data_IF_757779414888
#
_entry.id   IF_757779414888
#
_cell.length_a   1.000
_cell.length_b   1.000
_cell.length_c   1.000
_cell.angle_alpha   90.00
_cell.angle_beta   90.00
_cell.angle_gamma   90.00
#
_symmetry.space_group_name_H-M   'P 1'
#
loop_
_entity.id
_entity.type
_entity.pdbx_description
1 polymer ?
#
# COMPACT_ATOMS: atom_id res chain seq x y z
N UNK A 1 -8.05 4.21 -13.02
CA UNK A 1 -7.48 3.06 -13.33
C UNK A 1 -6.97 1.75 -11.94
N UNK A 2 -6.87 0.64 -11.98
CA UNK A 2 -6.85 0.03 -10.54
C UNK A 2 -5.65 -0.46 -10.70
N UNK A 3 -4.58 -0.35 -11.54
CA UNK A 3 -3.30 -0.45 -11.20
C UNK A 3 -2.38 -0.75 -9.89
N UNK A 4 -2.40 0.15 -9.35
CA UNK A 4 -1.89 0.29 -8.06
C UNK A 4 -2.30 -0.44 -6.83
N UNK A 5 -3.42 -0.99 -7.21
CA UNK A 5 -4.45 -2.08 -5.83
C UNK A 5 -3.87 -3.29 -5.74
N UNK A 6 -3.19 -3.96 -6.99
CA UNK A 6 -2.35 -4.91 -7.03
C UNK A 6 -1.11 -5.16 -7.22
N UNK A 7 -0.22 -4.25 -7.07
CA UNK A 7 1.12 -4.06 -7.26
C UNK A 7 1.55 -4.27 -6.18
N UNK A 8 2.89 -4.99 -6.49
CA UNK A 8 4.18 -5.17 -5.02
C UNK A 8 4.45 -3.88 -4.22
N UNK A 9 3.90 -3.38 -3.44
CA UNK A 9 4.90 -2.18 -2.44
C UNK A 9 5.99 -2.98 -1.70
N UNK A 10 7.22 -2.85 -2.85
CA UNK A 10 8.07 -3.40 -1.93
C UNK A 10 8.85 -1.86 -1.56
N UNK A 11 9.46 -1.75 -0.42
CA UNK A 11 10.25 -0.44 0.08
C UNK A 11 10.98 0.33 -0.48
N UNK A 12 11.94 -0.06 -1.63
CA UNK A 12 12.55 0.33 -3.01
C UNK A 12 11.55 1.04 -3.64
N UNK A 13 10.63 0.41 -4.14
CA UNK A 13 9.41 1.13 -5.08
C UNK A 13 9.10 1.87 -3.96
N UNK A 14 8.34 2.05 -3.23
CA UNK A 14 7.84 3.05 -2.27
C UNK A 14 8.67 4.71 -2.31
N UNK A 15 9.93 4.10 -1.44
CA UNK A 15 11.01 4.81 -1.81
C UNK A 15 11.36 5.85 -2.78
N UNK A 16 10.82 5.24 -4.15
CA UNK A 16 11.66 6.17 -5.56
C UNK A 16 10.33 6.48 -5.55
N UNK A 17 9.11 6.46 -5.41
CA UNK A 17 7.73 7.30 -6.15
C UNK A 17 7.92 8.40 -4.67
N UNK A 18 7.91 8.20 -3.62
CA UNK A 18 8.65 9.39 -2.93
C UNK A 18 9.48 10.32 -3.23
N UNK A 19 10.43 10.34 -3.61
CA UNK A 19 11.35 10.47 -4.05
C UNK A 19 10.71 11.73 -5.18
N UNK A 20 9.99 11.13 -6.01
CA UNK A 20 9.60 11.63 -7.47
C UNK A 20 8.81 12.44 -7.02
N UNK A 21 7.80 12.30 -6.02
CA UNK A 21 6.68 13.15 -5.66
C UNK A 21 7.05 14.59 -5.06
N UNK A 22 7.82 14.21 -4.14
CA UNK A 22 8.93 14.87 -3.17
C UNK A 22 9.68 16.28 -4.43
N UNK A 23 10.29 15.38 -5.47
CA UNK A 23 10.93 16.23 -6.56
C UNK A 23 10.11 17.36 -6.99
N UNK A 24 8.24 16.42 -7.16
CA UNK A 24 7.63 17.61 -7.86
C UNK A 24 6.98 18.34 -6.91
N UNK A 25 6.71 18.34 -5.57
CA UNK A 25 6.26 19.29 -4.85
C UNK A 25 6.87 20.15 -4.57
N UNK A 26 8.68 20.42 -4.54
CA UNK A 26 9.79 21.31 -4.53
C UNK A 26 9.48 22.35 -5.53
N UNK A 27 9.28 21.64 -7.29
CA UNK A 27 8.96 22.36 -8.18
C UNK A 27 7.74 23.48 -8.23
N UNK A 28 6.61 22.78 -7.91
CA UNK A 28 5.45 23.55 -7.38
C UNK A 28 5.74 24.84 -6.38
N UNK A 29 6.15 24.54 -5.47
CA UNK A 29 6.67 25.55 -4.24
C UNK A 29 7.38 26.15 -4.69
N UNK A 30 8.19 26.24 -6.12
CA UNK A 30 9.28 27.02 -6.66
C UNK A 30 10.25 27.03 -5.44
N UNK A 31 10.63 26.17 -4.72
CA UNK A 31 11.79 25.84 -4.01
C UNK A 31 13.17 25.42 -4.71
N UNK A 32 14.16 26.50 -4.77
CA UNK A 32 15.36 25.77 -5.53
C UNK A 32 16.23 25.71 -4.48
N UNK A 33 17.58 25.14 -5.50
CA UNK A 33 18.93 24.34 -4.48
C UNK A 33 19.32 25.34 -3.52
N UNK A 34 19.38 26.65 -3.09
CA UNK A 34 19.99 27.13 -2.08
C UNK A 34 19.03 27.17 -1.09
N UNK A 35 17.54 26.61 -1.50
CA UNK A 35 16.31 26.78 0.02
C UNK A 35 16.72 25.01 0.07
N UNK A 36 17.59 24.67 0.92
CA UNK A 36 17.45 23.55 1.91
C UNK A 36 16.30 23.72 2.75
N UNK A 37 15.24 23.22 2.57
CA UNK A 37 14.32 22.58 3.68
C UNK A 37 13.51 20.91 4.00
N UNK A 38 13.71 20.70 4.85
CA UNK A 38 13.60 19.19 5.50
C UNK A 38 12.54 18.35 4.70
N UNK A 39 12.11 17.38 4.32
CA UNK A 39 10.93 16.59 3.90
C UNK A 39 9.82 16.98 4.69
N UNK A 40 9.93 16.83 5.68
CA UNK A 40 8.84 17.40 7.06
C UNK A 40 8.15 18.31 6.85
N UNK A 41 8.99 19.36 6.83
CA UNK A 41 7.82 20.69 6.65
C UNK A 41 7.89 21.25 5.02
N UNK A 42 8.35 20.25 4.23
CA UNK A 42 7.99 20.17 3.15
C UNK A 42 6.13 19.59 2.46
N UNK A 43 6.31 18.54 3.95
CA UNK A 43 4.47 17.95 3.73
C UNK A 43 3.85 18.98 4.46
N UNK A 44 4.12 19.48 5.25
CA UNK A 44 3.48 20.52 6.63
C UNK A 44 3.05 21.37 5.72
N UNK A 45 4.21 22.05 4.61
CA UNK A 45 3.45 23.29 4.16
C UNK A 45 2.24 22.94 2.53
N UNK A 46 2.24 21.40 2.40
CA UNK A 46 1.29 21.11 1.48
C UNK A 46 0.18 20.12 2.17
N UNK A 47 0.47 20.18 3.20
CA UNK A 47 -0.94 19.19 3.70
C UNK A 47 -0.51 17.53 3.55
N UNK A 48 0.32 16.90 2.98
CA UNK A 48 0.27 16.10 2.26
C UNK A 48 1.49 15.19 3.13
N UNK A 49 0.41 14.01 3.15
CA UNK A 49 0.72 12.06 3.85
C UNK A 49 2.07 11.88 3.44
N UNK A 50 2.83 11.17 4.03
CA UNK A 50 3.54 10.13 3.33
C UNK A 50 3.02 9.82 2.33
N UNK A 51 3.33 9.35 0.97
CA UNK A 51 2.54 8.25 -0.23
C UNK A 51 2.54 7.25 0.45
N UNK A 52 3.29 6.07 1.23
CA UNK A 52 2.94 5.18 1.87
C UNK A 52 2.13 4.46 2.63
N UNK A 53 1.42 6.18 3.29
CA UNK A 53 0.13 6.06 4.01
C UNK A 53 -1.44 5.85 3.03
N UNK A 54 -1.17 6.42 2.13
CA UNK A 54 -1.83 6.71 0.76
C UNK A 54 -2.39 5.31 -0.36
N UNK A 55 -1.17 4.76 -0.51
CA UNK A 55 -1.15 3.62 -1.12
C UNK A 55 -1.95 2.79 -0.30
N UNK A 56 -1.09 2.38 1.43
CA UNK A 56 -2.19 1.45 2.21
C UNK A 56 -3.53 1.80 2.78
N UNK A 57 -3.75 2.93 2.12
CA UNK A 57 -5.36 3.21 2.58
C UNK A 57 -6.12 2.89 0.83
N UNK A 58 -5.45 2.47 0.00
CA UNK A 58 -6.19 2.44 -1.28
C UNK A 58 -5.83 0.98 -1.33
N UNK A 59 -4.81 0.67 -0.87
CA UNK A 59 -5.04 -1.00 -1.15
C UNK A 59 -5.95 -1.55 0.02
N UNK A 60 -6.25 -1.04 1.06
CA UNK A 60 -7.02 -1.69 2.22
C UNK A 60 -8.39 -1.44 1.84
N UNK A 61 -9.17 0.14 0.60
CA UNK A 61 -9.89 -0.36 0.32
C UNK A 61 -10.22 -0.96 -0.98
N UNK A 62 -9.36 -1.75 -1.45
CA UNK A 62 -9.51 -2.58 -2.60
C UNK A 62 -9.76 -3.79 -1.76
N UNK A 63 -9.27 -4.33 -0.65
CA UNK A 63 -9.56 -5.21 -0.36
C UNK A 63 -10.78 -5.52 0.61
N UNK A 64 -11.10 -4.40 1.21
CA UNK A 64 -12.26 -4.54 1.25
C UNK A 64 -13.50 -5.34 0.40
N UNK A 65 -13.39 -3.99 -0.60
CA UNK A 65 -14.27 -4.75 -1.62
C UNK A 65 -14.17 -6.01 -2.27
N UNK A 66 -12.99 -6.25 -2.43
CA UNK A 66 -12.81 -7.70 -2.47
C UNK A 66 -13.29 -8.70 -1.73
N UNK A 67 -12.83 -8.35 -0.15
CA UNK A 67 -13.71 -9.36 0.73
C UNK A 67 -15.16 -9.03 0.66
N UNK A 68 -15.96 -8.00 0.19
CA UNK A 68 -17.40 -8.05 0.16
C UNK A 68 -18.17 -8.58 -1.34
N UNK A 69 -17.21 -9.02 -1.79
CA UNK A 69 -18.10 -9.90 -3.13
C UNK A 69 -18.53 -11.22 -2.61
N UNK A 70 -19.37 -12.11 -3.18
CA UNK A 70 -19.90 -13.46 -2.87
C UNK A 70 -18.91 -14.55 -2.09
N UNK A 71 -18.54 -15.27 -1.76
CA UNK A 71 -17.80 -16.46 -1.35
C UNK A 71 -17.46 -16.96 -2.25
N UNK A 72 -18.34 -17.58 -3.60
CA UNK A 72 -18.30 -17.85 -4.49
C UNK A 72 -17.13 -17.48 -5.58
N UNK A 73 -17.01 -16.06 -5.35
CA UNK A 73 -15.87 -15.19 -6.47
C UNK A 73 -14.86 -15.46 -6.39
N UNK A 74 -14.48 -16.13 -6.98
CA UNK A 74 -12.54 -16.49 -7.48
C UNK A 74 -11.94 -15.41 -6.76
N UNK A 75 -11.87 -14.23 -6.78
CA UNK A 75 -11.19 -13.14 -6.30
C UNK A 75 -10.84 -12.87 -4.66
N UNK A 76 -11.92 -13.47 -4.41
CA UNK A 76 -12.27 -13.32 -2.75
C UNK A 76 -12.14 -14.58 -2.13
N UNK A 77 -12.02 -15.94 -2.86
CA UNK A 77 -11.28 -17.13 -2.66
C UNK A 77 -9.73 -17.02 -2.30
N UNK A 78 -9.58 -16.54 -3.90
CA UNK A 78 -8.02 -16.51 -3.53
C UNK A 78 -7.16 -15.43 -2.78
N UNK A 79 -7.53 -14.47 -2.53
CA UNK A 79 -7.34 -13.49 -0.95
C UNK A 79 -7.41 -14.30 0.00
N UNK A 80 -8.26 -15.17 -0.11
CA UNK A 80 -8.71 -15.84 1.81
C UNK A 80 -7.70 -17.52 1.54
N UNK A 81 -7.11 -17.99 0.43
CA UNK A 81 -7.09 -19.15 0.14
C UNK A 81 -5.50 -19.50 0.68
N UNK A 82 -5.91 -20.58 1.56
CA UNK A 82 -4.20 -21.04 2.40
C UNK A 82 -3.92 -22.05 1.97
N UNK A 83 -3.14 -22.48 1.04
CA UNK A 83 -2.53 -23.88 0.35
C UNK A 83 -1.98 -24.91 1.46
N UNK A 84 -2.72 -25.90 2.12
CA UNK A 84 -2.43 -27.05 2.57
C UNK A 84 -1.51 -27.97 1.91
N UNK A 85 -0.16 -28.21 2.63
CA UNK A 85 0.50 -29.13 2.40
C UNK A 85 1.99 -28.35 2.74
N UNK A 86 3.03 -29.26 2.60
CA UNK A 86 4.58 -29.06 2.40
C UNK A 86 5.65 -28.29 0.94
N UNK A 87 5.57 -26.95 1.11
CA UNK A 87 5.91 -26.44 -0.09
C UNK A 87 7.34 -26.78 -0.94
N UNK A 88 7.53 -26.95 -1.77
CA UNK A 88 8.53 -27.07 -2.38
C UNK A 88 10.08 -26.15 -1.90
N UNK A 89 11.17 -26.92 -2.13
CA UNK A 89 11.93 -25.93 -1.67
C UNK A 89 12.54 -24.82 -2.82
N UNK A 90 12.77 -23.32 -2.80
CA UNK A 90 12.29 -22.30 -4.23
C UNK A 90 11.16 -22.14 -4.23
N UNK A 91 10.36 -22.01 -4.07
CA UNK A 91 8.84 -21.41 -4.14
C UNK A 91 8.57 -19.90 -3.56
N UNK A 92 8.24 -19.32 -4.32
CA UNK A 92 8.16 -18.27 -3.13
C UNK A 92 6.95 -17.91 -2.33
N UNK A 93 6.98 -17.87 -1.16
CA UNK A 93 6.29 -17.87 0.37
C UNK A 93 4.95 -16.83 -0.10
N UNK A 94 3.82 -17.06 -0.39
CA UNK A 94 2.94 -16.55 -0.93
C UNK A 94 2.74 -15.14 -0.28
N UNK A 95 3.27 -14.07 -1.09
CA UNK A 95 3.95 -12.79 -0.43
C UNK A 95 2.77 -11.93 -0.73
N UNK A 96 2.24 -11.90 -0.97
CA UNK A 96 0.83 -10.88 -0.55
C UNK A 96 -0.11 -10.90 0.39
N UNK A 97 -0.46 -12.22 0.97
CA UNK A 97 -1.11 -12.11 2.20
C UNK A 97 -0.65 -12.27 3.30
N UNK A 98 0.81 -12.02 3.15
CA UNK A 98 1.75 -11.72 4.25
C UNK A 98 2.07 -9.99 4.01
N UNK A 99 2.27 -9.74 3.15
CA UNK A 99 2.12 -8.24 3.33
C UNK A 99 0.73 -7.15 3.12
N UNK A 100 -0.05 -7.95 2.86
CA UNK A 100 -1.61 -7.35 3.40
C UNK A 100 -1.33 -7.38 5.21
N UNK A 101 -1.20 -8.52 5.65
CA UNK A 101 -1.09 -8.94 7.11
C UNK A 101 -0.27 -7.87 7.59
N UNK A 102 0.99 -7.84 7.33
CA UNK A 102 2.03 -6.64 8.01
C UNK A 102 1.78 -5.59 7.80
N UNK A 103 0.95 -4.82 6.59
CA UNK A 103 0.35 -3.62 6.80
C UNK A 103 -0.68 -3.36 7.11
N UNK A 104 -1.82 -4.61 7.35
CA UNK A 104 -3.05 -4.34 8.77
C UNK A 104 -2.10 -4.05 9.98
N UNK A 105 -0.91 -5.20 10.60
CA UNK A 105 -0.91 -5.12 11.91
C UNK A 105 0.10 -3.37 12.01
N UNK A 106 0.38 -2.89 11.15
CA UNK A 106 1.25 -1.32 10.90
C UNK A 106 -0.18 -0.72 11.06
N UNK A 107 -1.44 -0.68 10.71
CA UNK A 107 -2.76 -0.01 10.86
C UNK A 107 -3.82 -0.26 11.76
N UNK A 108 -3.00 -1.13 12.71
CA UNK A 108 -3.96 -1.60 13.82
C UNK A 108 -5.31 -2.04 13.09
N UNK A 109 -5.44 -2.60 12.34
CA UNK A 109 -6.59 -3.33 12.09
C UNK A 109 -6.68 -4.69 11.55
N UNK A 110 -8.41 -5.33 11.47
CA UNK A 110 -8.59 -6.49 11.54
C UNK A 110 -9.06 -6.55 10.01
N UNK A 111 -9.28 -8.06 9.79
CA UNK A 111 -9.91 -8.63 8.43
C UNK A 111 -11.44 -8.01 8.33
N UNK A 112 -11.87 -8.24 9.54
CA UNK A 112 -13.24 -7.27 9.94
C UNK A 112 -13.34 -6.18 9.70
N UNK A 113 -12.65 -5.37 9.93
CA UNK A 113 -12.18 -3.24 9.58
C UNK A 113 -12.24 -3.30 8.50
N UNK A 114 -11.26 -4.08 7.69
CA UNK A 114 -10.78 -3.81 6.55
C UNK A 114 -12.15 -3.88 5.48
N UNK A 115 -13.14 -5.19 5.68
CA UNK A 115 -14.53 -4.93 5.15
C UNK A 115 -15.74 -3.95 5.29
N UNK A 116 -15.37 -3.09 6.34
CA UNK A 116 -16.38 -1.97 6.79
C UNK A 116 -15.24 -0.75 6.16
N UNK A 117 -14.11 -0.48 5.84
CA UNK A 117 -13.33 0.80 5.71
C UNK A 117 -13.61 1.17 3.99
N UNK A 118 -14.21 0.37 3.21
CA UNK A 118 -14.65 0.16 1.70
C UNK A 118 -16.15 0.75 1.33
#
# INVERSE_FOLDING_TARGET
MHGAETWRTTTSIIKKVQVSINSCLRKILNIHWPDTISNSLLWERTNQLPNEEEIRKRQSKWIGHTLRKSSNCITRQALTWNPEGKRKRGRSKNILRREIESDMERMNNNWKELERIA
#
